data_IF_594772862657
#
_entry.id   IF_594772862657
#
_cell.length_a   1.000
_cell.length_b   1.000
_cell.length_c   1.000
_cell.angle_alpha   90.00
_cell.angle_beta   90.00
_cell.angle_gamma   90.00
#
_symmetry.space_group_name_H-M   'P 1'
#
loop_
_entity.id
_entity.type
_entity.pdbx_description
1 polymer ?
#
# COMPACT_ATOMS: atom_id res chain seq x y z
N UNK A 1 15.01 -4.60 -8.51
CA UNK A 1 13.38 -4.19 -8.20
C UNK A 1 13.26 -5.01 -6.92
N UNK A 2 11.98 -4.70 -5.94
CA UNK A 2 11.69 -5.74 -4.93
C UNK A 2 11.01 -6.97 -6.00
N UNK A 3 11.50 -7.79 -4.92
CA UNK A 3 10.99 -9.02 -5.52
C UNK A 3 9.45 -8.99 -4.78
N UNK A 4 8.13 -10.26 -5.67
CA UNK A 4 7.34 -10.11 -5.13
C UNK A 4 7.27 -11.63 -4.26
N UNK A 5 6.90 -11.07 -2.74
CA UNK A 5 6.63 -12.27 -1.69
C UNK A 5 4.55 -12.77 -1.90
N UNK A 6 4.67 -13.96 -1.73
CA UNK A 6 3.28 -14.14 -1.56
C UNK A 6 2.62 -13.86 -0.69
N UNK A 7 1.10 -13.64 -0.62
CA UNK A 7 0.06 -12.92 0.20
C UNK A 7 -0.05 -14.00 1.11
N UNK A 8 0.12 -15.03 1.76
CA UNK A 8 0.25 -15.69 2.42
C UNK A 8 1.24 -15.17 3.62
N UNK A 9 2.42 -14.77 3.17
CA UNK A 9 3.35 -13.90 4.39
C UNK A 9 2.90 -12.50 4.87
N UNK A 10 1.90 -11.98 4.86
CA UNK A 10 1.45 -10.77 4.94
C UNK A 10 1.09 -10.52 6.51
N UNK A 11 0.64 -11.38 7.07
CA UNK A 11 0.64 -11.36 8.96
C UNK A 11 2.05 -11.12 9.44
N UNK A 12 3.36 -11.27 8.41
CA UNK A 12 4.47 -11.37 8.65
C UNK A 12 5.05 -9.71 8.17
N UNK A 13 4.27 -8.51 7.88
CA UNK A 13 4.25 -7.59 7.34
C UNK A 13 5.04 -6.76 7.96
N UNK A 14 4.72 -6.53 9.89
CA UNK A 14 5.29 -5.96 11.12
C UNK A 14 7.11 -5.90 10.90
N UNK A 15 7.72 -7.16 10.21
CA UNK A 15 8.88 -7.38 10.07
C UNK A 15 9.71 -6.83 8.98
N UNK A 16 8.80 -6.65 8.48
CA UNK A 16 9.03 -6.10 6.66
C UNK A 16 9.14 -4.75 6.93
N UNK A 17 8.11 -4.01 7.64
CA UNK A 17 7.76 -2.20 7.90
C UNK A 17 9.39 -1.86 8.06
N UNK A 18 9.32 -0.59 7.06
CA UNK A 18 10.45 -0.02 7.48
C UNK A 18 10.15 1.40 7.00
N UNK A 19 10.85 2.96 7.90
CA UNK A 19 10.61 4.23 7.54
C UNK A 19 10.80 4.40 5.84
N UNK A 20 9.91 5.53 5.81
CA UNK A 20 9.60 5.60 3.84
C UNK A 20 9.84 4.53 3.13
N UNK A 21 8.80 3.62 3.68
CA UNK A 21 8.42 2.82 2.59
C UNK A 21 6.98 2.79 3.10
N UNK A 22 6.26 1.69 1.83
CA UNK A 22 4.76 1.29 2.13
C UNK A 22 4.69 0.03 1.73
N UNK A 23 3.62 -0.92 2.18
CA UNK A 23 3.80 -2.01 0.88
C UNK A 23 2.85 -2.04 -0.79
N UNK A 24 2.84 -2.70 -1.49
CA UNK A 24 2.07 -2.55 -2.42
C UNK A 24 1.85 -3.73 -2.51
N UNK A 25 0.43 -4.40 -2.64
CA UNK A 25 -0.45 -5.51 -2.90
C UNK A 25 -0.83 -5.21 -3.93
N UNK A 26 -0.78 -6.53 -4.64
CA UNK A 26 -1.45 -6.80 -6.18
C UNK A 26 -2.55 -8.48 -5.75
N UNK A 27 -3.68 -8.11 -6.86
CA UNK A 27 -4.48 -9.06 -7.21
C UNK A 27 -4.31 -10.19 -8.43
N UNK A 28 -5.20 -10.96 -8.07
CA UNK A 28 -5.27 -11.66 -9.08
C UNK A 28 -5.43 -11.12 -10.29
N UNK A 29 -6.20 -9.77 -10.59
CA UNK A 29 -6.94 -8.47 -11.87
C UNK A 29 -5.74 -7.81 -12.02
N UNK A 30 -4.31 -7.92 -11.22
CA UNK A 30 -2.98 -7.08 -11.72
C UNK A 30 -3.87 -5.56 -11.59
N UNK A 31 -4.33 -5.49 -10.25
CA UNK A 31 -4.70 -4.19 -10.10
C UNK A 31 -3.53 -3.77 -8.87
N UNK A 32 -3.18 -2.73 -8.37
CA UNK A 32 -2.59 -2.84 -7.04
C UNK A 32 -3.01 -1.85 -5.76
N UNK A 33 -2.62 -1.81 -4.98
CA UNK A 33 -2.56 -1.19 -3.70
C UNK A 33 -1.57 -0.77 -2.61
N UNK A 34 -1.36 0.47 -2.53
CA UNK A 34 -0.08 1.03 -1.47
C UNK A 34 -0.65 1.15 -0.49
N UNK A 35 0.02 0.44 0.63
CA UNK A 35 -0.71 0.60 1.80
C UNK A 35 -0.16 0.04 2.85
N UNK A 36 0.16 1.08 4.30
CA UNK A 36 1.15 0.39 5.45
C UNK A 36 0.47 -0.95 5.84
N UNK A 37 1.64 -1.89 6.86
CA UNK A 37 1.25 -2.90 7.43
C UNK A 37 -0.10 -3.17 7.84
N UNK A 38 -1.34 -3.63 7.92
CA UNK A 38 -2.31 -3.49 8.73
C UNK A 38 -2.70 -4.94 8.46
N UNK A 39 -3.13 -5.69 9.19
CA UNK A 39 -3.62 -7.09 10.08
C UNK A 39 -5.04 -7.09 10.76
N UNK A 40 -6.01 -7.33 10.08
CA UNK A 40 -6.21 -8.06 8.93
C UNK A 40 -6.27 -6.63 7.77
N UNK A 41 -5.85 -6.74 6.31
CA UNK A 41 -5.66 -6.06 5.48
C UNK A 41 -7.07 -5.54 4.45
N UNK A 42 -7.14 -4.37 4.94
CA UNK A 42 -8.48 -4.08 4.53
C UNK A 42 -8.01 -3.32 2.82
N UNK A 43 -9.35 -4.25 2.29
CA UNK A 43 -9.01 -3.88 0.87
C UNK A 43 -9.99 -2.92 0.12
N UNK A 44 -9.90 -2.28 -0.49
CA UNK A 44 -10.52 -1.48 -1.49
C UNK A 44 -11.79 -2.53 -2.34
N UNK A 45 -13.36 -1.67 -1.92
CA UNK A 45 -14.39 -2.63 -2.16
C UNK A 45 -14.94 -2.73 -3.81
N UNK A 46 -13.87 -2.10 -4.53
CA UNK A 46 -13.67 -2.33 -6.08
C UNK A 46 -13.09 -3.77 -6.33
N UNK A 47 -12.11 -4.17 -5.49
CA UNK A 47 -11.79 -5.73 -5.40
C UNK A 47 -12.53 -6.60 -5.72
N UNK A 48 -12.47 -7.70 -6.86
CA UNK A 48 -13.55 -8.74 -7.11
C UNK A 48 -12.40 -9.18 -6.61
N UNK A 49 -11.32 -9.50 -6.50
CA UNK A 49 -10.35 -10.90 -6.53
C UNK A 49 -9.28 -10.83 -5.47
N UNK A 50 -8.90 -11.37 -4.62
CA UNK A 50 -8.18 -11.46 -3.34
C UNK A 50 -6.44 -10.97 -3.93
N UNK A 51 -6.15 -10.32 -3.13
CA UNK A 51 -4.20 -10.69 -2.57
C UNK A 51 -3.60 -11.07 -3.12
N UNK A 52 -2.72 -11.23 -4.44
CA UNK A 52 -2.38 -12.40 -4.25
C UNK A 52 -0.66 -12.49 -3.80
N UNK A 53 0.11 -11.55 -4.20
CA UNK A 53 0.99 -10.93 -4.16
C UNK A 53 1.59 -9.61 -3.12
N UNK A 54 2.63 -9.31 -2.66
CA UNK A 54 2.73 -7.99 -1.88
C UNK A 54 4.06 -8.04 -1.98
N UNK A 55 4.86 -6.48 -2.23
CA UNK A 55 6.24 -6.23 -1.80
C UNK A 55 6.36 -4.52 -1.17
N UNK A 56 7.56 -4.65 -0.44
CA UNK A 56 7.87 -3.47 -0.22
C UNK A 56 8.82 -2.62 -1.22
N UNK A 57 7.87 -1.33 -0.91
CA UNK A 57 8.25 -0.06 -2.11
C UNK A 57 8.88 1.12 -1.64
N UNK A 58 9.07 1.76 -2.00
CA UNK A 58 9.69 3.35 -1.65
C UNK A 58 7.86 4.58 -1.15
N UNK A 59 7.97 4.65 -0.22
CA UNK A 59 6.73 5.57 0.09
C UNK A 59 6.25 6.57 -1.42
N UNK A 60 5.46 7.14 -1.82
CA UNK A 60 5.05 8.10 -2.47
C UNK A 60 5.57 9.19 -1.65
N UNK A 61 6.75 10.15 -2.06
CA UNK A 61 6.57 11.86 -1.75
C UNK A 61 5.00 12.00 -2.30
N UNK A 62 5.11 12.76 -0.62
CA UNK A 62 3.55 13.45 -0.50
C UNK A 62 3.52 14.57 -1.43
N UNK A 63 2.55 14.49 -2.10
CA UNK A 63 2.64 15.99 -3.13
C UNK A 63 2.18 17.16 -2.42
N UNK A 64 2.77 18.19 -2.24
CA UNK A 64 3.20 19.53 -1.75
C UNK A 64 1.28 19.60 -2.72
N UNK A 65 0.50 20.08 -1.46
CA UNK A 65 -0.74 20.95 -2.27
C UNK A 65 -0.32 22.25 -2.27
N UNK A 66 -0.38 23.03 -3.29
CA UNK A 66 -0.68 24.15 -3.68
C UNK A 66 -2.06 25.21 -4.14
N UNK A 67 -2.77 26.10 -3.74
CA UNK A 67 -1.90 26.81 -2.09
C UNK A 67 -3.41 26.13 -1.38
N UNK A 68 -2.58 26.75 -0.02
CA UNK A 68 -3.88 26.53 1.16
C UNK A 68 -4.96 27.63 0.76
N UNK A 69 -6.53 26.90 0.68
CA UNK A 69 -7.45 28.27 0.65
C UNK A 69 -7.38 29.19 1.54
N UNK A 70 -7.34 30.36 1.07
CA UNK A 70 -7.59 31.52 1.49
C UNK A 70 -8.91 31.50 2.91
N UNK A 71 -8.46 31.91 3.81
CA UNK A 71 -9.71 31.70 5.08
C UNK A 71 -10.94 33.02 4.40
N UNK A 72 -11.97 32.83 4.82
CA UNK A 72 -12.81 33.18 4.11
C UNK A 72 -13.61 34.54 5.29
N UNK A 73 -13.00 35.59 5.09
CA UNK A 73 -13.35 36.94 5.85
C UNK A 73 -14.66 36.89 5.55
#
# INVERSE_FOLDING_TARGET
>A
MSDWIDFDQWHNCARMERPGFVFEVRNGEGRSLLTPCTVPLQLPFEWRSPPVDFRLVEAPKPRRSNPIPKPQI
#
